data_IF_431921254987
#
_entry.id   IF_431921254987
#
_cell.length_a   1.000
_cell.length_b   1.000
_cell.length_c   1.000
_cell.angle_alpha   90.00
_cell.angle_beta   90.00
_cell.angle_gamma   90.00
#
_symmetry.space_group_name_H-M   'P 1'
#
loop_
_entity.id
_entity.type
_entity.pdbx_description
1 polymer ?
#
# COMPACT_ATOMS: atom_id res chain seq x y z
N UNK A 1 -12.03 29.56 -26.88
CA UNK A 1 -12.41 29.07 -25.65
C UNK A 1 -13.08 27.74 -24.94
N UNK A 2 -14.54 28.21 -26.12
CA UNK A 2 -15.90 27.85 -25.30
C UNK A 2 -16.11 25.95 -26.11
N UNK A 3 -15.05 25.64 -27.32
CA UNK A 3 -15.07 24.41 -28.37
C UNK A 3 -14.55 23.46 -27.83
N UNK A 4 -13.02 23.97 -26.90
CA UNK A 4 -12.31 23.01 -26.40
C UNK A 4 -13.01 22.10 -25.30
N UNK A 5 -14.05 22.50 -24.65
CA UNK A 5 -14.82 21.77 -23.65
C UNK A 5 -15.72 20.44 -24.18
N UNK A 6 -15.59 20.00 -25.38
CA UNK A 6 -17.07 19.57 -25.85
C UNK A 6 -16.47 18.07 -25.99
N UNK A 7 -15.06 18.17 -26.83
CA UNK A 7 -14.28 17.14 -27.43
C UNK A 7 -13.99 16.06 -25.99
N UNK A 8 -13.80 16.76 -24.78
CA UNK A 8 -13.61 15.94 -23.35
C UNK A 8 -14.37 15.29 -22.91
N UNK A 9 -15.95 15.31 -23.19
CA UNK A 9 -17.25 14.92 -23.41
C UNK A 9 -17.56 13.38 -23.91
N UNK A 10 -17.01 13.38 -25.23
CA UNK A 10 -17.29 12.05 -26.26
C UNK A 10 -16.31 11.14 -25.73
N UNK A 11 -14.86 11.38 -25.07
CA UNK A 11 -14.22 10.61 -24.83
C UNK A 11 -14.44 9.67 -23.32
N UNK A 12 -15.63 9.97 -22.77
CA UNK A 12 -15.99 9.41 -21.49
C UNK A 12 -17.53 8.50 -21.75
N UNK A 13 -17.62 8.16 -23.07
CA UNK A 13 -18.56 7.06 -23.55
C UNK A 13 -18.67 5.76 -23.65
N UNK A 14 -16.80 5.22 -23.36
CA UNK A 14 -16.43 3.83 -23.11
C UNK A 14 -15.79 3.50 -21.92
N UNK A 15 -16.13 3.51 -20.79
CA UNK A 15 -15.30 3.21 -19.67
C UNK A 15 -14.70 1.56 -19.51
N UNK A 16 -13.37 1.82 -19.91
CA UNK A 16 -13.07 0.55 -20.41
C UNK A 16 -13.41 -0.32 -19.32
N UNK A 17 -13.24 0.29 -17.90
CA UNK A 17 -13.71 -0.20 -16.68
C UNK A 17 -14.94 -1.44 -16.52
N UNK A 18 -16.22 -0.57 -17.17
CA UNK A 18 -17.48 -0.92 -17.19
C UNK A 18 -17.33 -2.44 -18.19
N UNK A 19 -16.81 -2.15 -19.48
CA UNK A 19 -16.56 -3.35 -20.52
C UNK A 19 -16.24 -4.16 -19.79
N UNK A 20 -14.48 -4.56 -18.79
CA UNK A 20 -14.02 -5.39 -18.15
C UNK A 20 -14.69 -5.82 -17.19
N UNK A 21 -15.32 -5.42 -16.50
CA UNK A 21 -16.13 -5.92 -14.92
C UNK A 21 -17.45 -6.47 -16.09
N UNK A 22 -18.30 -6.08 -16.86
CA UNK A 22 -19.49 -6.94 -17.59
C UNK A 22 -18.67 -8.11 -18.36
N UNK A 23 -17.58 -7.96 -18.85
CA UNK A 23 -17.36 -9.28 -18.80
C UNK A 23 -16.97 -10.32 -18.12
N UNK A 24 -16.06 -9.54 -16.90
CA UNK A 24 -16.07 -10.74 -16.05
C UNK A 24 -17.13 -11.27 -15.12
N UNK A 25 -18.27 -10.23 -14.67
CA UNK A 25 -19.60 -10.96 -14.38
C UNK A 25 -19.98 -11.91 -15.60
N UNK A 26 -20.15 -11.43 -16.74
CA UNK A 26 -20.52 -12.38 -17.41
C UNK A 26 -20.23 -13.93 -17.58
N UNK A 27 -18.49 -13.85 -17.77
CA UNK A 27 -18.20 -15.00 -17.32
C UNK A 27 -18.19 -15.59 -15.88
N UNK A 28 -18.62 -14.81 -15.08
CA UNK A 28 -19.10 -15.72 -13.78
C UNK A 28 -20.45 -16.28 -13.74
N UNK A 29 -21.35 -15.25 -14.53
CA UNK A 29 -22.49 -15.67 -14.77
C UNK A 29 -23.03 -16.85 -15.97
N UNK A 30 -22.25 -17.04 -16.95
CA UNK A 30 -21.80 -18.48 -17.80
C UNK A 30 -21.42 -19.05 -17.19
N UNK A 31 -20.57 -19.16 -16.27
CA UNK A 31 -19.82 -20.36 -15.50
C UNK A 31 -20.92 -20.71 -14.62
N UNK A 32 -21.86 -19.50 -13.38
CA UNK A 32 -22.57 -20.38 -12.74
C UNK A 32 -23.09 -21.07 -13.55
N UNK A 33 -24.04 -20.45 -14.52
CA UNK A 33 -25.01 -21.30 -15.39
C UNK A 33 -25.08 -22.26 -16.21
N UNK A 34 -23.05 -22.82 -16.62
CA UNK A 34 -22.80 -23.50 -16.80
C UNK A 34 -22.77 -24.61 -15.73
N UNK A 35 -22.88 -24.43 -14.56
CA UNK A 35 -22.45 -24.85 -13.53
C UNK A 35 -23.66 -25.29 -13.22
N UNK A 36 -24.60 -24.92 -13.47
CA UNK A 36 -26.56 -25.45 -12.88
C UNK A 36 -26.79 -26.43 -14.28
N UNK A 37 -26.24 -26.04 -15.14
CA UNK A 37 -26.62 -27.17 -16.22
C UNK A 37 -25.54 -28.45 -15.88
N UNK A 38 -24.32 -28.17 -15.39
CA UNK A 38 -23.36 -29.75 -14.93
C UNK A 38 -24.12 -30.18 -13.74
N UNK A 39 -24.47 -29.24 -12.90
CA UNK A 39 -24.66 -30.15 -11.88
C UNK A 39 -25.56 -31.24 -11.48
N UNK A 40 -26.56 -31.20 -13.21
CA UNK A 40 -27.81 -32.24 -13.19
C UNK A 40 -27.24 -33.47 -13.80
N UNK A 41 -26.04 -33.54 -14.66
CA UNK A 41 -25.32 -34.65 -15.10
C UNK A 41 -23.90 -35.50 -14.54
N UNK A 42 -23.58 -34.72 -13.12
CA UNK A 42 -22.61 -34.88 -12.62
C UNK A 42 -22.77 -35.11 -10.77
N UNK A 43 -22.08 -36.11 -10.31
CA UNK A 43 -21.65 -36.87 -8.52
C UNK A 43 -21.91 -35.49 -8.11
N UNK A 44 -22.17 -35.06 -6.99
CA UNK A 44 -22.80 -33.96 -6.20
C UNK A 44 -21.22 -33.58 -5.61
N UNK A 45 -20.33 -34.23 -5.41
CA UNK A 45 -18.68 -34.27 -5.00
C UNK A 45 -18.18 -33.48 -5.51
N UNK A 46 -18.13 -34.42 -7.17
CA UNK A 46 -17.58 -33.14 -8.08
C UNK A 46 -17.79 -32.37 -8.90
N UNK A 47 -19.15 -31.88 -8.64
CA UNK A 47 -20.05 -30.67 -8.50
C UNK A 47 -19.53 -29.69 -7.43
N UNK A 48 -19.55 -29.94 -6.40
CA UNK A 48 -19.13 -29.09 -5.52
C UNK A 48 -17.92 -28.56 -5.59
N UNK A 49 -16.58 -29.50 -5.83
CA UNK A 49 -15.51 -29.23 -6.03
C UNK A 49 -15.34 -28.24 -7.40
N UNK A 50 -15.30 -28.78 -8.12
CA UNK A 50 -15.18 -27.79 -9.59
C UNK A 50 -15.68 -26.18 -9.42
N UNK A 51 -17.42 -26.16 -8.35
CA UNK A 51 -17.38 -24.73 -8.05
C UNK A 51 -16.64 -23.83 -7.26
N UNK A 52 -15.75 -24.59 -6.03
CA UNK A 52 -14.54 -24.55 -5.75
C UNK A 52 -13.45 -23.64 -6.56
N UNK A 53 -13.12 -24.26 -6.81
CA UNK A 53 -12.26 -24.09 -7.74
C UNK A 53 -12.33 -22.98 -9.00
N UNK A 54 -13.56 -22.58 -9.48
CA UNK A 54 -14.48 -21.70 -10.56
C UNK A 54 -13.87 -20.83 -9.54
N UNK A 55 -14.08 -20.42 -8.33
CA UNK A 55 -14.44 -19.26 -7.62
C UNK A 55 -13.24 -18.77 -7.03
N UNK A 56 -12.38 -19.76 -6.91
CA UNK A 56 -10.90 -19.32 -6.58
C UNK A 56 -10.36 -18.98 -7.55
N UNK A 57 -10.22 -19.32 -8.72
CA UNK A 57 -10.02 -18.84 -9.75
C UNK A 57 -10.58 -17.42 -10.08
N UNK A 58 -11.54 -17.06 -9.84
CA UNK A 58 -12.16 -15.93 -10.39
C UNK A 58 -11.78 -14.81 -9.33
N UNK A 59 -11.95 -15.66 -8.26
CA UNK A 59 -10.78 -14.35 -7.18
C UNK A 59 -9.64 -13.86 -7.33
N UNK A 60 -8.92 -14.71 -7.86
CA UNK A 60 -7.54 -14.48 -8.46
C UNK A 60 -7.58 -13.51 -9.21
N UNK A 61 -8.16 -14.08 -10.76
CA UNK A 61 -8.78 -13.13 -11.94
C UNK A 61 -9.02 -11.52 -11.07
N UNK A 62 -9.87 -11.70 -10.42
CA UNK A 62 -10.49 -10.08 -10.05
C UNK A 62 -9.39 -9.34 -9.38
N UNK A 63 -8.51 -10.00 -8.33
CA UNK A 63 -7.61 -9.67 -7.45
C UNK A 63 -6.76 -9.08 -8.51
N UNK A 64 -5.88 -10.05 -9.77
CA UNK A 64 -5.02 -9.16 -10.21
C UNK A 64 -5.73 -8.01 -11.36
N UNK A 65 -6.71 -8.14 -11.58
CA UNK A 65 -7.07 -7.30 -12.65
C UNK A 65 -7.15 -5.65 -11.81
N UNK A 66 -7.19 -6.42 -10.50
CA UNK A 66 -7.59 -4.44 -9.61
C UNK A 66 -5.99 -4.39 -9.12
N UNK A 67 -5.13 -5.13 -9.29
CA UNK A 67 -3.96 -4.90 -8.83
C UNK A 67 -3.37 -4.10 -10.94
N UNK A 68 -3.33 -4.57 -11.67
CA UNK A 68 -3.12 -4.33 -12.68
C UNK A 68 -3.30 -2.66 -13.56
N UNK A 69 -5.06 -2.76 -12.64
CA UNK A 69 -5.54 -1.36 -12.99
C UNK A 69 -4.80 -0.07 -12.05
N UNK A 70 -4.37 -0.46 -10.65
CA UNK A 70 -3.48 0.04 -9.97
C UNK A 70 -2.52 0.63 -10.28
N UNK A 71 -1.83 -0.37 -10.70
CA UNK A 71 -0.79 -0.65 -11.45
C UNK A 71 -0.33 0.84 -12.74
N UNK A 72 -1.31 0.49 -13.45
CA UNK A 72 -1.57 1.20 -14.63
C UNK A 72 -1.73 2.67 -14.05
N UNK A 73 -3.06 2.72 -13.53
CA UNK A 73 -3.42 4.64 -12.80
C UNK A 73 -2.34 5.28 -11.85
N UNK A 74 -1.46 4.52 -11.23
CA UNK A 74 -0.54 5.02 -9.75
C UNK A 74 0.96 5.16 -10.68
N UNK A 75 1.39 4.72 -11.81
CA UNK A 75 2.67 3.79 -12.35
C UNK A 75 3.36 2.65 -11.24
N UNK A 76 4.20 2.01 -11.91
CA UNK A 76 4.54 0.93 -11.39
C UNK A 76 5.77 1.26 -10.59
N UNK A 77 6.38 2.45 -9.98
CA UNK A 77 7.60 3.17 -9.43
C UNK A 77 6.43 3.23 -7.60
N UNK A 78 5.22 3.09 -7.82
CA UNK A 78 4.67 3.64 -6.71
C UNK A 78 3.96 1.95 -5.68
N UNK A 79 3.68 1.53 -6.58
CA UNK A 79 2.50 0.46 -6.15
C UNK A 79 3.08 -0.90 -6.27
N UNK A 80 3.94 -1.47 -6.63
CA UNK A 80 4.44 -2.77 -6.66
C UNK A 80 4.74 -3.27 -5.46
N UNK A 81 5.55 -2.96 -4.09
CA UNK A 81 5.66 -3.83 -3.36
C UNK A 81 4.22 -4.50 -2.55
N UNK A 82 3.45 -3.04 -2.32
CA UNK A 82 2.06 -3.75 -1.38
C UNK A 82 0.93 -4.56 -2.73
N UNK A 83 0.91 -3.78 -3.74
CA UNK A 83 -0.04 -5.19 -4.42
C UNK A 83 0.48 -6.77 -4.86
N UNK A 84 1.56 -5.92 -4.44
CA UNK A 84 2.57 -8.07 -4.83
C UNK A 84 2.23 -9.05 -3.87
N UNK A 85 2.56 -7.91 -2.56
CA UNK A 85 2.28 -8.39 -1.40
C UNK A 85 0.47 -9.23 -1.19
N UNK A 86 0.01 -7.89 -1.59
CA UNK A 86 -1.66 -8.66 -1.32
C UNK A 86 -1.92 -9.77 -2.33
N UNK A 87 -1.21 -9.37 -4.05
CA UNK A 87 -1.43 -10.88 -4.51
C UNK A 87 -1.34 -12.34 -4.29
N UNK A 88 0.02 -11.98 -3.46
CA UNK A 88 1.02 -13.33 -2.86
C UNK A 88 0.06 -13.90 -1.69
N UNK A 89 -0.70 -12.75 -1.20
CA UNK A 89 -2.15 -13.14 -0.29
C UNK A 89 -2.94 -13.83 -0.79
N UNK A 90 -3.28 -13.22 -1.76
CA UNK A 90 -4.81 -14.09 -2.30
C UNK A 90 -4.52 -15.01 -3.22
N UNK A 91 -2.88 -15.38 -3.32
CA UNK A 91 -3.10 -16.57 -3.95
C UNK A 91 -2.44 -17.81 -2.87
N UNK A 92 -2.21 -17.65 -2.15
CA UNK A 92 -1.80 -18.28 -0.87
C UNK A 92 -2.93 -18.97 -0.31
N UNK A 93 -4.28 -17.53 -0.18
CA UNK A 93 -5.34 -18.06 0.07
C UNK A 93 -6.36 -19.26 -0.58
N UNK A 94 -6.12 -18.35 -2.19
CA UNK A 94 -7.05 -19.67 -2.91
C UNK A 94 -6.16 -20.92 -3.35
N UNK A 95 -5.12 -20.90 -2.80
CA UNK A 95 -4.23 -22.18 -3.60
C UNK A 95 -4.92 -23.36 -2.57
N UNK A 96 -4.92 -23.84 -1.62
CA UNK A 96 -5.37 -24.58 -0.90
C UNK A 96 -7.05 -24.75 -1.36
N UNK A 97 -7.57 -23.79 -1.54
CA UNK A 97 -9.10 -24.46 -2.25
C UNK A 97 -9.26 -24.76 -4.23
N UNK A 98 -8.28 -24.04 -4.21
CA UNK A 98 -7.81 -25.05 -5.90
C UNK A 98 -7.41 -26.70 -5.59
N UNK A 99 -6.57 -26.56 -5.06
CA UNK A 99 -5.78 -28.21 -4.50
C UNK A 99 -7.31 -28.80 -4.38
N UNK A 100 -7.88 -28.35 -3.22
CA UNK A 100 -8.79 -28.83 -3.04
C UNK A 100 -10.13 -29.24 -4.40
N UNK A 101 -10.18 -28.21 -4.96
CA UNK A 101 -10.99 -28.79 -6.31
C UNK A 101 -10.45 -29.96 -7.15
N UNK A 102 -8.97 -29.62 -7.56
CA UNK A 102 -8.31 -30.36 -7.71
C UNK A 102 -7.85 -32.27 -7.67
N UNK A 103 -7.54 -31.82 -6.18
CA UNK A 103 -6.70 -33.52 -5.43
C UNK A 103 -8.20 -34.44 -5.52
N UNK A 104 -8.84 -35.38 -5.59
CA UNK A 104 -9.39 -36.06 -5.31
C UNK A 104 -8.97 -36.50 -3.59
N UNK A 105 -7.88 -37.36 -3.55
CA UNK A 105 -7.38 -37.09 -2.18
C UNK A 105 -6.33 -36.46 -1.69
N UNK A 106 -6.52 -35.60 -0.84
CA UNK A 106 -5.45 -34.33 -0.21
C UNK A 106 -4.46 -35.76 0.31
N UNK A 107 -3.57 -35.58 0.31
CA UNK A 107 -1.96 -36.20 0.77
C UNK A 107 -1.78 -35.61 2.20
N UNK A 108 -2.01 -35.79 3.28
CA UNK A 108 -1.79 -35.49 4.38
C UNK A 108 -1.97 -34.22 5.15
N UNK A 109 -1.84 -34.02 6.37
CA UNK A 109 -2.60 -33.10 7.46
C UNK A 109 -3.03 -31.77 6.58
N UNK A 110 -4.40 -31.88 6.77
CA UNK A 110 -5.33 -31.13 6.76
C UNK A 110 -5.20 -29.39 7.38
N UNK A 111 -3.90 -29.49 8.26
CA UNK A 111 -3.38 -28.22 9.04
C UNK A 111 -2.43 -27.40 8.53
N UNK A 112 -2.19 -27.83 7.11
CA UNK A 112 -0.86 -27.20 6.20
C UNK A 112 -1.34 -25.51 5.21
N UNK A 113 -3.47 -26.67 4.80
CA UNK A 113 -4.17 -25.64 4.35
C UNK A 113 -4.69 -24.28 4.74
N UNK A 114 -5.07 -25.25 6.43
CA UNK A 114 -5.34 -23.52 7.59
C UNK A 114 -4.34 -23.09 7.66
N UNK A 115 -2.86 -23.32 7.54
CA UNK A 115 -1.71 -22.65 7.76
C UNK A 115 -1.49 -21.21 6.69
N UNK A 116 -1.99 -22.07 5.25
CA UNK A 116 -1.55 -21.17 4.12
C UNK A 116 -2.92 -20.64 3.92
N UNK A 117 -3.95 -20.61 4.45
CA UNK A 117 -4.98 -19.24 4.30
C UNK A 117 -4.99 -18.41 4.91
N UNK A 118 -4.57 -19.04 6.24
CA UNK A 118 -4.37 -17.70 7.74
C UNK A 118 -2.75 -16.56 6.56
N UNK A 119 -2.20 -18.09 6.62
CA UNK A 119 -0.82 -16.88 6.20
C UNK A 119 -0.95 -15.77 4.83
N UNK A 120 -1.83 -16.05 3.80
CA UNK A 120 -2.63 -15.84 2.75
C UNK A 120 -3.42 -14.27 3.21
N UNK A 121 -4.17 -14.08 4.40
CA UNK A 121 -5.08 -13.15 4.92
C UNK A 121 -3.95 -12.41 5.76
N UNK A 122 -3.14 -12.21 6.32
CA UNK A 122 -2.12 -11.68 6.79
C UNK A 122 -1.50 -11.10 5.97
N UNK A 123 -1.12 -11.40 4.74
CA UNK A 123 -0.03 -10.95 3.43
C UNK A 123 -0.68 -10.06 3.11
N UNK A 124 -2.36 -10.01 2.57
CA UNK A 124 -3.36 -9.24 1.96
C UNK A 124 -3.80 -8.40 2.93
N UNK A 125 -3.71 -8.15 4.35
CA UNK A 125 -3.97 -7.38 5.11
C UNK A 125 -2.48 -6.39 5.43
N UNK A 126 -1.43 -6.90 5.44
CA UNK A 126 -0.40 -6.18 5.18
C UNK A 126 0.28 -5.76 4.06
N UNK A 127 -0.16 -6.00 2.56
CA UNK A 127 -0.22 -5.57 1.53
C UNK A 127 -1.14 -4.48 1.30
N UNK A 128 -1.89 -4.23 1.99
CA UNK A 128 -2.84 -2.93 2.37
C UNK A 128 -2.35 -1.94 3.06
N UNK A 129 -1.61 -2.55 4.17
CA UNK A 129 -0.75 -1.34 5.39
C UNK A 129 0.54 -0.84 4.50
N UNK A 130 1.13 -1.84 3.83
CA UNK A 130 2.38 -1.39 2.77
C UNK A 130 2.05 -0.37 1.69
N UNK A 131 0.80 0.18 1.54
CA UNK A 131 0.40 1.00 0.82
C UNK A 131 0.42 2.69 1.28
N UNK A 132 1.16 2.67 2.68
CA UNK A 132 1.45 3.94 3.39
C UNK A 132 2.79 4.14 2.46
N UNK A 133 2.41 5.44 1.54
CA UNK A 133 3.23 6.18 1.07
C UNK A 133 5.21 6.18 1.27
N UNK A 134 5.02 6.35 2.45
CA UNK A 134 6.94 6.51 3.10
C UNK A 134 7.38 5.33 2.57
N UNK A 135 7.12 3.98 3.11
CA UNK A 135 7.71 2.87 2.69
C UNK A 135 8.29 2.56 1.68
N UNK A 136 7.23 2.81 0.78
CA UNK A 136 7.71 2.42 -0.76
C UNK A 136 8.66 3.17 -1.69
N UNK A 137 8.52 4.64 -0.85
CA UNK A 137 9.96 5.58 -1.63
C UNK A 137 11.43 4.64 -0.69
N UNK A 138 11.50 4.92 0.01
CA UNK A 138 12.66 4.41 0.85
C UNK A 138 13.05 2.48 0.39
N UNK A 139 12.33 1.65 -0.12
CA UNK A 139 12.29 0.16 -0.70
C UNK A 139 12.87 0.54 -1.99
N UNK A 140 12.08 1.85 -2.77
CA UNK A 140 12.96 1.78 -3.95
C UNK A 140 14.14 2.23 -3.85
N UNK A 141 14.53 3.47 -3.22
CA UNK A 141 16.01 3.78 -3.23
C UNK A 141 16.56 2.75 -3.01
N UNK A 142 16.57 1.72 -1.70
CA UNK A 142 17.53 0.52 -1.71
C UNK A 142 17.09 -0.35 -3.02
N UNK A 143 16.45 -0.82 -3.31
CA UNK A 143 16.01 -1.61 -4.96
C UNK A 143 17.00 -1.10 -5.74
N UNK A 144 16.66 0.13 -5.85
CA UNK A 144 18.12 0.97 -6.51
C UNK A 144 19.18 0.68 -6.22
N UNK A 145 19.80 0.91 -4.58
CA UNK A 145 21.34 1.00 -4.24
C UNK A 145 22.02 -0.74 -4.67
N UNK A 146 20.73 -1.35 -4.62
CA UNK A 146 21.50 -2.86 -4.65
C UNK A 146 21.22 -3.06 -5.91
N UNK A 147 20.58 -2.68 -6.86
CA UNK A 147 20.66 -3.04 -8.41
C UNK A 147 22.16 -2.34 -8.89
N UNK A 148 22.49 -1.57 -8.28
CA UNK A 148 23.47 -0.50 -8.91
C UNK A 148 25.07 -1.15 -8.00
N UNK A 149 24.65 -1.95 -6.87
CA UNK A 149 25.48 -2.81 -6.47
C UNK A 149 26.03 -3.87 -7.19
N UNK A 150 24.55 -4.56 -7.49
CA UNK A 150 25.52 -6.00 -8.46
C UNK A 150 25.72 -5.84 -9.63
N UNK A 151 25.23 -4.49 -10.26
CA UNK A 151 26.15 -4.65 -11.79
C UNK A 151 27.41 -4.44 -11.64
N UNK A 152 28.07 -3.31 -10.65
CA UNK A 152 29.41 -3.33 -9.75
C UNK A 152 29.80 -4.49 -9.44
N UNK A 153 28.78 -5.38 -9.25
CA UNK A 153 30.09 -6.97 -8.90
C UNK A 153 30.03 -7.46 -10.13
N UNK A 154 28.87 -7.65 -10.87
CA UNK A 154 28.97 -8.18 -11.99
C UNK A 154 30.28 -7.67 -13.23
N UNK A 155 30.34 -6.55 -12.95
CA UNK A 155 31.75 -5.92 -14.14
C UNK A 155 32.86 -6.50 -12.90
N UNK A 156 33.02 -6.01 -11.95
CA UNK A 156 34.17 -6.87 -11.25
C UNK A 156 34.20 -8.43 -11.35
N UNK A 157 33.53 -9.26 -11.42
CA UNK A 157 33.61 -10.79 -11.49
C UNK A 157 34.03 -10.97 -12.90
N UNK A 158 33.60 -10.20 -14.07
CA UNK A 158 34.38 -10.43 -15.38
C UNK A 158 35.82 -9.78 -15.56
N UNK A 159 36.16 -9.25 -14.48
CA UNK A 159 38.01 -8.96 -14.55
C UNK A 159 38.44 -10.02 -13.96
N UNK A 160 38.26 -10.00 -12.61
CA UNK A 160 38.71 -10.89 -11.82
C UNK A 160 38.70 -12.42 -12.19
N UNK A 161 37.57 -12.96 -12.65
CA UNK A 161 37.47 -14.28 -13.26
C UNK A 161 38.59 -14.21 -14.31
N UNK A 162 39.55 -13.68 -14.79
CA UNK A 162 39.99 -13.47 -15.97
C UNK A 162 41.23 -13.63 -15.40
N UNK A 163 42.16 -12.86 -14.80
CA UNK A 163 43.62 -12.54 -14.33
C UNK A 163 43.79 -13.05 -12.46
N UNK A 164 42.72 -14.27 -12.33
CA UNK A 164 43.09 -14.05 -10.93
C UNK A 164 44.17 -15.57 -10.92
N UNK A 165 45.21 -15.56 -10.25
CA UNK A 165 45.74 -16.82 -10.03
C UNK A 165 45.21 -18.39 -9.78
N UNK A 166 44.10 -18.06 -9.22
CA UNK A 166 43.21 -19.10 -8.84
C UNK A 166 42.79 -20.20 -10.11
N UNK A 167 42.70 -19.56 -11.33
CA UNK A 167 42.46 -19.94 -12.66
C UNK A 167 43.42 -20.73 -13.19
N UNK A 168 44.55 -21.30 -12.29
CA UNK A 168 45.48 -22.37 -12.52
C UNK A 168 44.45 -23.63 -12.29
N UNK A 169 43.88 -24.05 -11.39
CA UNK A 169 42.76 -24.59 -10.69
C UNK A 169 42.01 -24.94 -12.03
N UNK A 170 41.16 -24.19 -12.16
CA UNK A 170 40.37 -24.41 -13.81
C UNK A 170 41.15 -24.53 -14.71
N UNK A 171 42.15 -23.89 -15.08
CA UNK A 171 43.22 -25.11 -16.01
C UNK A 171 43.81 -26.07 -16.31
N UNK A 172 44.10 -26.49 -14.75
CA UNK A 172 44.52 -27.50 -14.43
C UNK A 172 43.50 -28.81 -14.66
N UNK A 173 42.13 -28.31 -13.84
CA UNK A 173 41.01 -29.10 -14.09
C UNK A 173 40.44 -29.59 -15.71
N UNK A 174 40.48 -28.33 -16.17
CA UNK A 174 40.26 -28.33 -17.56
C UNK A 174 41.08 -29.63 -18.53
N UNK A 175 42.18 -29.00 -17.80
CA UNK A 175 43.60 -29.72 -18.34
C UNK A 175 43.53 -31.66 -18.20
N UNK A 176 42.79 -32.12 -17.03
CA UNK A 176 42.71 -33.06 -16.72
C UNK A 176 41.62 -33.82 -17.14
N UNK A 177 40.51 -33.00 -17.39
CA UNK A 177 39.32 -33.64 -18.12
C UNK A 177 39.88 -34.23 -19.83
N UNK A 178 40.41 -32.46 -19.99
CA UNK A 178 40.90 -33.20 -21.21
C UNK A 178 41.98 -34.30 -21.93
N UNK A 179 42.89 -34.64 -20.82
CA UNK A 179 43.57 -35.49 -20.89
C UNK A 179 43.18 -36.84 -21.00
N UNK A 180 41.98 -36.85 -19.76
CA UNK A 180 41.63 -38.16 -18.95
C UNK A 180 40.52 -38.54 -20.98
N UNK A 181 39.86 -37.50 -21.36
CA UNK A 181 39.08 -37.48 -22.69
C UNK A 181 39.63 -38.38 -23.84
N UNK A 182 40.89 -37.77 -24.09
CA UNK A 182 42.19 -38.34 -24.80
C UNK A 182 42.75 -39.73 -24.56
N UNK A 183 42.54 -40.32 -23.49
CA UNK A 183 43.06 -41.81 -22.93
C UNK A 183 44.38 -41.71 -23.09
N UNK A 184 45.14 -40.43 -22.60
CA UNK A 184 46.61 -39.89 -22.42
C UNK A 184 47.02 -40.79 -21.08
N UNK A 185 46.43 -40.94 -20.14
CA UNK A 185 46.83 -41.13 -19.10
C UNK A 185 45.96 -43.01 -19.07
N UNK A 186 46.56 -44.33 -18.94
CA UNK A 186 45.55 -45.54 -19.50
C UNK A 186 45.74 -46.09 -18.21
N UNK A 187 46.44 -45.85 -17.01
CA UNK A 187 46.87 -46.79 -15.84
C UNK A 187 45.64 -46.13 -14.75
N UNK A 188 44.62 -45.60 -15.12
CA UNK A 188 43.77 -45.27 -13.98
C UNK A 188 42.06 -44.89 -14.44
N UNK A 189 41.38 -45.25 -13.53
CA UNK A 189 39.90 -45.05 -14.00
C UNK A 189 39.65 -43.66 -14.33
N UNK A 190 38.76 -43.97 -15.06
CA UNK A 190 38.46 -42.94 -16.40
C UNK A 190 37.54 -41.79 -15.57
N UNK A 191 36.63 -42.64 -14.45
CA UNK A 191 35.32 -41.35 -13.54
C UNK A 191 35.91 -40.98 -12.82
N UNK A 192 37.32 -41.41 -11.99
CA UNK A 192 37.66 -40.66 -10.93
C UNK A 192 38.36 -39.51 -11.60
N UNK A 193 39.07 -38.77 -12.67
CA UNK A 193 39.72 -37.96 -12.75
C UNK A 193 38.62 -36.67 -13.65
N UNK A 194 37.32 -37.54 -13.88
CA UNK A 194 36.12 -36.25 -13.99
C UNK A 194 35.85 -35.93 -12.87
N UNK A 195 35.94 -36.19 -11.57
CA UNK A 195 35.36 -35.90 -10.48
C UNK A 195 36.29 -34.99 -9.99
N UNK A 196 37.37 -35.48 -10.01
CA UNK A 196 38.42 -34.57 -9.39
C UNK A 196 38.62 -33.27 -10.23
N UNK A 197 38.24 -33.60 -11.99
CA UNK A 197 38.44 -32.42 -12.61
C UNK A 197 37.08 -31.36 -12.28
N UNK A 198 36.00 -31.86 -12.05
CA UNK A 198 35.32 -31.19 -11.93
C UNK A 198 35.13 -30.53 -10.36
N UNK A 199 35.34 -31.06 -9.39
CA UNK A 199 35.53 -30.38 -8.67
C UNK A 199 36.64 -29.82 -7.89
N UNK A 200 37.86 -29.50 -8.88
CA UNK A 200 38.41 -28.22 -8.62
C UNK A 200 38.10 -27.34 -9.64
N UNK A 201 37.30 -27.46 -10.30
CA UNK A 201 36.81 -25.98 -10.86
C UNK A 201 35.46 -25.33 -10.09
N UNK A 202 34.92 -26.17 -9.44
CA UNK A 202 33.91 -25.55 -8.72
C UNK A 202 34.55 -25.33 -6.77
N UNK A 203 34.99 -25.59 -6.83
CA UNK A 203 36.32 -24.78 -5.82
C UNK A 203 37.37 -23.95 -6.25
N UNK A 204 37.27 -23.65 -7.46
CA UNK A 204 37.89 -22.04 -7.55
C UNK A 204 36.83 -21.29 -7.63
N UNK A 205 35.30 -21.68 -8.98
CA UNK A 205 34.28 -21.13 -8.67
C UNK A 205 33.73 -20.34 -7.17
N UNK A 206 34.01 -21.57 -6.07
CA UNK A 206 33.03 -21.16 -4.86
C UNK A 206 34.22 -20.30 -4.46
N UNK A 207 35.35 -20.00 -4.62
CA UNK A 207 36.32 -19.60 -3.58
C UNK A 207 36.17 -17.93 -4.27
N UNK A 208 36.25 -17.52 -5.76
CA UNK A 208 35.82 -16.10 -6.25
C UNK A 208 34.54 -15.68 -6.01
N UNK A 209 33.53 -16.50 -5.61
CA UNK A 209 32.32 -16.07 -5.66
C UNK A 209 32.01 -15.58 -3.84
N UNK A 210 32.92 -16.68 -3.12
CA UNK A 210 32.46 -16.11 -1.41
C UNK A 210 32.53 -14.81 -0.78
N UNK A 211 33.49 -13.92 -1.59
CA UNK A 211 33.60 -12.54 -1.06
C UNK A 211 32.19 -11.80 -1.56
N UNK A 212 32.02 -12.15 -2.62
CA UNK A 212 31.24 -11.18 -3.42
C UNK A 212 29.62 -11.77 -2.95
N UNK A 213 29.51 -13.43 -2.66
CA UNK A 213 28.21 -13.49 -2.12
C UNK A 213 28.27 -13.02 -0.70
N UNK A 214 29.37 -12.92 0.12
CA UNK A 214 29.86 -11.88 1.13
C UNK A 214 28.78 -10.70 1.48
N UNK A 215 29.46 -9.73 0.36
CA UNK A 215 29.18 -8.53 -0.42
C UNK A 215 27.58 -8.46 -0.51
N UNK A 216 26.91 -9.41 -0.63
CA UNK A 216 25.58 -9.67 -1.16
C UNK A 216 24.92 -9.82 -0.55
N UNK A 217 25.22 -10.79 0.92
CA UNK A 217 24.50 -11.55 1.43
C UNK A 217 24.62 -10.18 2.50
N UNK A 218 25.45 -9.28 3.00
CA UNK A 218 25.72 -7.80 3.69
C UNK A 218 24.65 -7.27 3.12
N UNK A 219 24.31 -6.65 2.23
CA UNK A 219 22.92 -6.12 1.76
C UNK A 219 22.06 -6.15 1.93
N UNK A 220 21.75 -7.38 1.26
CA UNK A 220 20.36 -8.16 2.07
C UNK A 220 20.03 -8.05 3.19
N UNK A 221 21.16 -8.38 3.84
CA UNK A 221 20.71 -8.07 5.57
C UNK A 221 20.26 -6.72 5.90
N UNK A 222 20.97 -6.01 5.30
CA UNK A 222 20.84 -4.61 5.89
C UNK A 222 19.57 -4.06 4.89
N UNK A 223 18.96 -4.64 3.98
CA UNK A 223 17.50 -4.24 3.51
C UNK A 223 16.68 -4.92 4.68
N UNK A 224 16.99 -6.14 5.30
CA UNK A 224 16.40 -7.07 5.90
C UNK A 224 16.18 -6.36 7.23
N UNK A 225 16.79 -5.65 7.62
CA UNK A 225 16.79 -5.17 9.22
C UNK A 225 16.35 -3.74 8.95
N UNK A 226 16.26 -3.03 7.53
CA UNK A 226 15.50 -1.87 7.31
C UNK A 226 14.15 -1.98 7.64
N UNK A 227 13.47 -3.75 6.82
CA UNK A 227 11.96 -3.57 6.59
C UNK A 227 11.64 -4.43 8.07
N UNK A 228 12.67 -5.18 8.71
CA UNK A 228 12.55 -5.53 10.18
C UNK A 228 11.98 -4.34 10.90
N UNK A 229 12.93 -3.06 11.04
CA UNK A 229 12.97 -1.62 12.01
C UNK A 229 11.30 -1.34 11.46
N UNK A 230 11.04 -0.86 9.89
CA UNK A 230 9.87 -0.62 9.55
C UNK A 230 8.40 -1.35 10.25
N UNK A 231 8.85 -2.63 10.07
CA UNK A 231 7.57 -3.46 10.95
C UNK A 231 7.49 -3.15 11.87
N UNK A 232 8.76 -3.35 13.13
CA UNK A 232 8.73 -3.15 14.40
C UNK A 232 7.94 -1.62 14.55
N UNK A 233 8.37 -0.22 13.73
CA UNK A 233 7.39 0.76 14.24
C UNK A 233 6.18 0.35 13.83
N UNK A 234 5.48 0.00 12.56
CA UNK A 234 4.33 -0.32 12.37
C UNK A 234 3.14 -0.97 13.50
N UNK A 235 4.05 -2.11 13.91
CA UNK A 235 3.94 -2.53 14.79
C UNK A 235 3.29 -1.82 16.29
N UNK A 236 4.34 -1.54 16.46
CA UNK A 236 3.88 -0.44 17.38
C UNK A 236 2.83 0.39 17.34
N UNK A 237 2.30 1.40 16.51
CA UNK A 237 1.83 1.89 16.55
C UNK A 237 0.00 1.43 15.93
N UNK A 238 0.33 0.17 15.82
CA UNK A 238 -1.29 -1.16 15.95
C UNK A 238 -2.05 -0.40 16.77
N UNK A 239 -1.38 -0.37 18.06
CA UNK A 239 -2.43 -0.28 19.57
C UNK A 239 -3.19 0.93 19.35
N UNK A 240 -2.36 2.38 18.46
CA UNK A 240 -2.98 2.96 18.43
C UNK A 240 -3.80 3.16 17.43
N UNK A 241 -3.73 2.81 15.98
CA UNK A 241 -4.28 2.77 15.09
C UNK A 241 -5.15 1.75 15.65
N UNK A 242 -6.17 1.19 16.14
CA UNK A 242 -6.71 -0.06 17.00
C UNK A 242 -7.77 0.68 17.64
N UNK A 243 -6.48 1.15 18.52
CA UNK A 243 -8.17 2.60 19.61
C UNK A 243 -8.46 3.72 18.72
N UNK A 244 -7.93 4.38 17.89
CA UNK A 244 -8.71 5.33 16.64
C UNK A 244 -9.83 4.84 15.96
N UNK A 245 -9.31 3.32 15.34
CA UNK A 245 -10.33 3.16 14.41
C UNK A 245 -11.32 2.14 15.40
N UNK A 246 -11.37 1.69 16.55
CA UNK A 246 -11.83 1.41 17.56
C UNK A 246 -13.16 2.46 18.15
N UNK A 247 -12.19 3.83 18.45
CA UNK A 247 -13.39 4.84 18.95
C UNK A 247 -13.94 5.06 16.88
N UNK A 248 -13.61 5.81 16.32
CA UNK A 248 -14.36 5.75 14.81
C UNK A 248 -14.92 4.72 14.61
N UNK A 249 -14.99 3.53 14.68
CA UNK A 249 -15.71 2.37 14.59
C UNK A 249 -16.96 2.18 14.96
N UNK A 250 -16.68 2.85 16.61
CA UNK A 250 -17.92 2.73 17.67
C UNK A 250 -19.08 4.23 17.28
N UNK A 251 -18.50 5.20 17.26
CA UNK A 251 -18.38 6.60 16.60
C UNK A 251 -19.71 5.95 15.13
N UNK A 252 -18.91 5.55 14.62
CA UNK A 252 -19.72 5.44 12.61
C UNK A 252 -20.65 4.30 13.09
N UNK A 253 -20.06 2.86 13.75
CA UNK A 253 -21.13 2.04 13.82
C UNK A 253 -22.43 2.26 14.59
N UNK A 254 -22.42 3.18 15.64
CA UNK A 254 -23.26 3.95 16.17
C UNK A 254 -24.21 4.86 15.26
N UNK A 255 -23.81 5.70 14.37
CA UNK A 255 -24.15 6.53 13.19
C UNK A 255 -24.80 5.38 12.39
N UNK A 256 -24.36 4.60 12.24
CA UNK A 256 -24.37 3.83 11.12
C UNK A 256 -25.84 3.16 11.82
N UNK A 257 -25.75 1.76 13.11
CA UNK A 257 -26.87 1.62 13.23
C UNK A 257 -28.01 2.10 13.50
N UNK A 258 -28.24 3.62 13.82
CA UNK A 258 -29.24 5.16 13.83
C UNK A 258 -29.51 4.52 12.43
N UNK A 259 -28.57 4.72 11.44
CA UNK A 259 -29.16 5.03 9.71
C UNK A 259 -29.43 3.79 9.07
N UNK A 260 -29.18 2.69 9.54
CA UNK A 260 -29.75 1.69 9.37
C UNK A 260 -31.10 1.02 10.29
N UNK A 261 -30.89 1.52 11.31
CA UNK A 261 -32.34 1.54 12.01
C UNK A 261 -33.28 2.34 11.46
N UNK A 262 -32.85 3.68 11.07
CA UNK A 262 -33.78 4.50 9.71
C UNK A 262 -33.89 3.88 8.51
N UNK A 263 -32.61 3.14 7.70
CA UNK A 263 -33.19 2.38 6.34
C UNK A 263 -33.70 0.92 6.39
N UNK A 264 -33.46 0.44 7.61
CA UNK A 264 -34.07 -0.51 8.08
C UNK A 264 -35.72 -0.11 7.84
N UNK A 265 -36.39 1.17 8.74
CA UNK A 265 -37.22 1.51 9.01
C UNK A 265 -37.80 2.29 7.54
N UNK A 266 -37.50 2.33 6.59
CA UNK A 266 -37.50 2.48 5.73
C UNK A 266 -37.54 1.75 3.79
N UNK A 267 -36.99 0.51 4.68
CA UNK A 267 -36.55 -0.79 3.57
C UNK A 267 -37.71 -1.35 3.77
N UNK A 268 -38.25 -1.86 5.48
CA UNK A 268 -39.41 -2.76 5.65
C UNK A 268 -40.43 -1.70 5.57
N UNK A 269 -40.44 -0.53 5.09
CA UNK A 269 -41.52 0.25 4.35
C UNK A 269 -41.65 0.27 2.85
N UNK A 270 -40.64 -0.07 1.97
CA UNK A 270 -39.90 0.05 0.81
C UNK A 270 -39.17 -1.64 0.20
N UNK A 271 -39.97 -2.36 -0.58
CA UNK A 271 -39.46 -3.56 -1.63
C UNK A 271 -38.54 -4.50 -1.37
N UNK A 272 -38.05 -4.48 -0.05
CA UNK A 272 -36.83 -5.35 -0.14
C UNK A 272 -37.41 -6.43 1.01
N UNK A 273 -38.27 -6.32 2.10
CA UNK A 273 -38.91 -7.49 2.38
C UNK A 273 -39.62 -8.48 1.21
N UNK A 274 -39.92 -8.04 0.03
CA UNK A 274 -40.81 -8.90 -0.98
C UNK A 274 -39.88 -9.26 -1.11
N UNK A 275 -38.49 -9.33 -1.65
CA UNK A 275 -37.38 -10.09 -2.10
C UNK A 275 -37.02 -10.93 -1.46
N UNK A 276 -36.47 -10.38 0.51
CA UNK A 276 -35.86 -11.35 1.13
C UNK A 276 -36.99 -12.66 1.12
N UNK A 277 -38.42 -12.03 1.46
CA UNK A 277 -39.67 -12.46 1.52
C UNK A 277 -39.54 -13.84 0.33
N UNK A 278 -39.63 -13.26 -0.94
CA UNK A 278 -39.60 -14.24 -2.51
C UNK A 278 -38.38 -14.96 -2.10
N UNK A 279 -37.08 -14.86 -1.42
CA UNK A 279 -35.91 -16.40 -0.94
C UNK A 279 -36.82 -16.84 -0.25
N UNK A 280 -37.26 -16.89 0.95
CA UNK A 280 -37.85 -17.51 1.75
C UNK A 280 -39.05 -18.12 0.87
N UNK A 281 -39.83 -17.69 0.29
CA UNK A 281 -40.86 -18.05 -0.34
C UNK A 281 -40.79 -19.27 -1.67
N UNK A 282 -39.69 -19.06 -2.32
CA UNK A 282 -39.00 -19.83 -3.19
C UNK A 282 -38.76 -21.23 -3.26
N UNK A 283 -38.36 -21.33 -0.78
CA UNK A 283 -37.42 -22.47 -0.64
C UNK A 283 -38.49 -23.15 0.06
N UNK A 284 -39.94 -23.05 0.21
CA UNK A 284 -41.13 -23.23 0.31
C UNK A 284 -41.72 -23.65 -1.04
N UNK A 285 -41.77 -22.58 -2.04
CA UNK A 285 -42.74 -23.23 -3.32
C UNK A 285 -41.50 -24.61 -3.92
N UNK A 286 -40.60 -24.82 -3.65
CA UNK A 286 -39.55 -25.31 -4.57
C UNK A 286 -39.74 -26.99 -3.48
N UNK A 287 -40.98 -26.99 -2.62
CA UNK A 287 -40.86 -28.17 -1.60
C UNK A 287 -40.46 -29.08 -2.01
N UNK A 288 -41.46 -29.25 -3.60
CA UNK A 288 -41.17 -31.03 -4.70
C UNK A 288 -39.60 -31.14 -4.93
N UNK A 289 -38.57 -30.14 -4.93
CA UNK A 289 -37.11 -30.42 -5.85
C UNK A 289 -36.43 -31.00 -4.72
N UNK A 290 -35.26 -31.26 -4.95
CA UNK A 290 -34.06 -31.76 -4.10
C UNK A 290 -34.25 -31.01 -2.95
N UNK A 291 -33.46 -31.12 -1.56
CA UNK A 291 -33.50 -30.37 -0.17
C UNK A 291 -31.72 -29.05 -0.76
N UNK A 292 -31.25 -30.23 -1.40
CA UNK A 292 -29.92 -28.98 -1.88
C UNK A 292 -30.22 -28.08 -2.83
N UNK A 293 -30.74 -28.27 -3.76
CA UNK A 293 -31.31 -27.12 -4.95
C UNK A 293 -32.06 -26.18 -3.96
N UNK A 294 -33.11 -26.74 -3.14
CA UNK A 294 -34.00 -25.57 -2.52
C UNK A 294 -33.00 -24.79 -1.73
N UNK A 295 -31.89 -25.36 -0.70
CA UNK A 295 -30.74 -24.46 -0.03
C UNK A 295 -30.40 -23.54 -0.75
N UNK A 296 -29.38 -24.07 -2.48
CA UNK A 296 -28.53 -23.14 -3.03
C UNK A 296 -29.59 -22.05 -3.69
N UNK A 297 -30.71 -22.28 -4.25
CA UNK A 297 -31.65 -21.03 -4.91
C UNK A 297 -32.13 -20.49 -3.98
N UNK A 298 -32.29 -20.34 -2.34
CA UNK A 298 -32.74 -19.65 -1.75
C UNK A 298 -31.55 -18.83 -0.98
N UNK A 299 -30.57 -19.70 -1.03
CA UNK A 299 -28.74 -19.02 -0.67
C UNK A 299 -28.41 -17.97 -1.77
N UNK A 300 -28.72 -18.29 -2.48
CA UNK A 300 -28.17 -17.43 -4.04
C UNK A 300 -29.62 -16.16 -3.76
N UNK A 301 -30.72 -16.22 -3.64
CA UNK A 301 -31.51 -15.29 -4.19
C UNK A 301 -31.25 -14.13 -2.50
N UNK A 302 -31.20 -14.89 -1.38
CA UNK A 302 -30.24 -14.23 -0.34
C UNK A 302 -29.11 -13.63 -0.46
N UNK A 303 -28.17 -13.82 -1.08
CA UNK A 303 -26.60 -13.58 -1.05
C UNK A 303 -27.15 -12.41 -2.09
N UNK A 304 -27.34 -12.60 -3.24
CA UNK A 304 -27.98 -11.03 -4.38
C UNK A 304 -29.14 -10.30 -3.47
N UNK A 305 -29.51 -10.28 -2.44
CA UNK A 305 -30.34 -9.49 -1.84
C UNK A 305 -29.45 -8.40 -0.94
N UNK A 306 -28.37 -9.34 -0.69
CA UNK A 306 -27.37 -8.89 0.46
C UNK A 306 -25.77 -8.04 -0.67
N UNK A 307 -25.01 -8.93 -1.57
CA UNK A 307 -24.71 -8.41 -2.20
C UNK A 307 -24.59 -7.06 -2.70
N UNK A 308 -25.84 -6.60 -3.49
CA UNK A 308 -26.14 -5.66 -4.62
C UNK A 308 -26.36 -4.17 -3.25
N UNK A 309 -26.42 -4.42 -2.70
CA UNK A 309 -26.39 -3.29 -1.10
C UNK A 309 -24.91 -3.21 -0.81
N UNK A 310 -24.04 -3.92 -0.71
CA UNK A 310 -22.91 -3.95 -0.11
C UNK A 310 -21.88 -2.92 -1.49
N UNK A 311 -22.18 -3.91 -2.97
CA UNK A 311 -21.60 -2.92 -4.05
C UNK A 311 -22.21 -1.50 -4.11
N UNK A 312 -23.46 -1.22 -3.83
CA UNK A 312 -24.33 0.02 -3.89
C UNK A 312 -23.18 0.89 -2.87
N UNK A 313 -22.62 0.77 -1.50
CA UNK A 313 -22.10 1.34 -0.44
C UNK A 313 -20.49 1.33 -0.90
N UNK A 314 -20.06 0.57 -2.13
CA UNK A 314 -18.67 0.79 -2.42
C UNK A 314 -18.69 1.73 -3.01
N UNK A 315 -19.37 2.22 -3.89
CA UNK A 315 -19.40 4.02 -4.67
C UNK A 315 -19.17 4.86 -3.66
N UNK A 316 -20.23 4.44 -2.59
CA UNK A 316 -20.38 5.82 -1.81
C UNK A 316 -18.99 5.84 -1.03
N UNK A 317 -18.49 4.82 -0.41
CA UNK A 317 -17.45 4.54 0.44
C UNK A 317 -16.22 5.13 -0.21
N UNK A 318 -16.10 4.45 -1.93
CA UNK A 318 -14.78 5.36 -2.57
C UNK A 318 -14.86 6.84 -2.96
N UNK A 319 -16.20 7.17 -2.87
CA UNK A 319 -16.83 8.93 -3.27
C UNK A 319 -16.03 9.33 -1.49
N UNK A 320 -16.41 8.93 -0.74
CA UNK A 320 -15.55 9.61 0.82
C UNK A 320 -14.55 9.27 0.81
N UNK A 321 -14.10 8.48 0.52
CA UNK A 321 -12.28 8.23 0.87
C UNK A 321 -11.40 8.59 -0.15
N UNK A 322 -12.38 9.13 -1.29
CA UNK A 322 -11.39 9.92 -1.89
C UNK A 322 -11.35 11.28 -1.75
N UNK A 323 -12.56 11.69 -1.26
CA UNK A 323 -12.87 13.60 -0.53
C UNK A 323 -12.00 13.36 0.48
N UNK A 324 -12.45 12.28 1.37
CA UNK A 324 -11.11 12.69 3.07
C UNK A 324 -9.57 12.76 1.92
N UNK A 325 -9.04 11.17 1.14
CA UNK A 325 -7.81 11.62 0.88
C UNK A 325 -7.37 12.90 0.05
N UNK A 326 -8.29 13.47 -0.70
CA UNK A 326 -8.02 15.02 -1.16
C UNK A 326 -8.38 16.01 -0.01
N UNK A 327 -8.52 15.94 0.92
CA UNK A 327 -8.48 16.94 1.92
C UNK A 327 -7.38 16.90 2.73
N UNK A 328 -7.08 15.64 2.64
CA UNK A 328 -5.36 15.14 3.60
C UNK A 328 -4.63 15.76 3.13
N UNK A 329 -4.65 15.51 1.21
CA UNK A 329 -3.69 15.69 0.50
C UNK A 329 -3.57 17.42 0.36
N UNK A 330 -4.53 18.55 0.10
CA UNK A 330 -4.74 19.19 0.02
C UNK A 330 -4.19 20.24 1.47
N UNK A 331 -4.07 20.09 2.20
CA UNK A 331 -3.85 20.27 4.16
C UNK A 331 -2.29 19.50 4.11
N UNK A 332 -1.84 18.48 3.65
CA UNK A 332 -0.43 17.92 3.72
C UNK A 332 0.66 18.59 3.05
N UNK A 333 -0.09 19.65 1.38
CA UNK A 333 0.68 20.26 0.62
C UNK A 333 0.72 21.84 0.63
N UNK A 334 -0.40 21.92 1.71
CA UNK A 334 -0.51 23.71 2.41
C UNK A 334 0.78 23.56 3.32
N UNK A 335 0.79 22.53 4.17
CA UNK A 335 1.74 22.32 5.15
C UNK A 335 3.18 22.78 4.62
N UNK A 336 3.63 21.83 3.94
CA UNK A 336 5.08 21.38 2.99
C UNK A 336 4.95 22.70 1.96
N UNK A 337 3.95 23.31 1.53
CA UNK A 337 4.53 24.75 0.73
C UNK A 337 4.79 25.55 1.94
N UNK A 338 4.07 26.20 2.78
CA UNK A 338 4.40 26.52 4.00
C UNK A 338 5.48 26.35 4.84
N UNK A 339 5.99 25.18 4.48
CA UNK A 339 7.35 24.74 5.01
C UNK A 339 8.29 25.30 4.16
N UNK A 340 8.05 25.19 2.83
CA UNK A 340 8.96 25.42 1.83
C UNK A 340 9.22 26.78 1.84
N UNK A 341 8.10 27.70 1.77
CA UNK A 341 8.14 29.30 2.43
C UNK A 341 9.28 29.56 3.13
N UNK A 342 8.94 28.56 4.63
CA UNK A 342 9.61 29.26 5.48
C UNK A 342 11.06 28.85 5.95
N UNK A 343 11.77 28.08 4.53
CA UNK A 343 12.79 28.05 4.23
C UNK A 343 13.97 29.39 4.51
N UNK A 344 13.58 30.64 3.57
CA UNK A 344 14.16 31.14 3.09
C UNK A 344 13.79 32.45 4.51
N UNK A 345 13.64 32.32 5.94
CA UNK A 345 13.33 33.30 6.45
C UNK A 345 15.10 34.02 7.26
N UNK A 346 14.94 35.23 6.65
CA UNK A 346 16.36 35.82 7.11
C UNK A 346 15.91 36.68 8.64
N UNK A 347 16.89 36.83 9.09
CA UNK A 347 17.16 37.48 10.38
C UNK A 347 16.84 38.80 10.17
N UNK A 348 16.02 39.19 10.78
CA UNK A 348 15.76 41.12 10.08
C UNK A 348 16.39 41.86 11.12
N UNK A 349 17.32 41.52 12.17
CA UNK A 349 18.62 42.15 12.73
C UNK A 349 19.95 41.97 11.48
N UNK A 350 20.24 41.21 11.03
CA UNK A 350 21.85 40.65 10.09
C UNK A 350 21.27 40.32 9.24
N UNK A 351 20.13 40.32 8.53
CA UNK A 351 20.08 39.52 7.05
C UNK A 351 20.36 37.82 6.59
N UNK A 352 21.12 37.50 7.97
CA UNK A 352 21.38 35.77 7.81
C UNK A 352 20.09 34.48 8.01
N UNK A 353 20.48 34.15 7.22
CA UNK A 353 19.40 32.54 6.81
C UNK A 353 19.25 31.75 8.37
N UNK A 354 18.00 31.92 8.75
CA UNK A 354 17.88 31.49 10.38
C UNK A 354 17.18 29.99 9.88
N UNK A 355 17.20 28.94 10.00
CA UNK A 355 16.50 27.91 10.34
C UNK A 355 15.60 27.86 11.18
N UNK A 356 14.34 28.14 10.86
CA UNK A 356 13.38 28.73 11.99
C UNK A 356 13.11 27.67 13.30
N UNK A 357 13.24 27.02 13.45
CA UNK A 357 13.58 26.22 15.06
C UNK A 357 14.02 26.99 15.85
N UNK A 358 15.17 27.78 15.74
CA UNK A 358 15.30 28.29 17.26
C UNK A 358 14.97 29.77 16.92
N UNK A 359 14.67 30.26 18.38
CA UNK A 359 14.36 31.16 18.93
C UNK A 359 15.12 32.37 18.79
N UNK A 360 16.61 32.28 18.28
CA UNK A 360 17.35 33.03 18.44
C UNK A 360 18.09 33.02 17.21
N UNK A 361 18.85 33.95 17.04
CA UNK A 361 19.66 34.00 15.59
C UNK A 361 20.85 33.25 16.23
N UNK A 362 21.44 31.95 15.51
CA UNK A 362 23.15 31.57 15.39
C UNK A 362 23.80 32.66 15.05
N UNK A 363 23.59 33.63 14.54
CA UNK A 363 25.42 34.88 13.83
C UNK A 363 25.29 36.06 15.03
N UNK A 364 23.72 36.77 15.18
CA UNK A 364 23.99 37.71 15.87
C UNK A 364 23.18 37.65 17.33
N UNK A 365 22.80 36.42 17.83
CA UNK A 365 22.51 35.65 18.84
C UNK A 365 20.98 36.51 19.54
N UNK A 366 20.57 37.53 18.60
CA UNK A 366 19.52 38.21 19.21
C UNK A 366 17.84 37.46 19.06
N UNK A 367 16.92 37.43 19.65
CA UNK A 367 16.10 36.99 19.67
C UNK A 367 14.80 37.14 18.55
N UNK A 368 14.45 36.25 17.83
CA UNK A 368 14.17 36.92 16.38
C UNK A 368 12.28 37.29 16.94
N UNK A 369 11.95 38.06 16.62
CA UNK A 369 9.98 38.59 16.81
C UNK A 369 9.18 38.04 15.76
N UNK A 370 8.59 37.40 16.79
CA UNK A 370 7.07 36.75 16.12
C UNK A 370 5.98 36.92 16.62
N UNK A 371 5.10 36.80 15.48
CA UNK A 371 3.79 37.24 15.57
C UNK A 371 3.41 35.90 16.79
N UNK A 372 2.57 36.73 18.07
CA UNK A 372 2.07 35.58 18.82
C UNK A 372 0.96 34.81 18.48
N UNK A 373 -0.07 35.25 17.22
CA UNK A 373 -1.06 34.40 16.84
C UNK A 373 -0.44 33.24 15.44
N UNK A 374 -0.03 33.53 14.69
CA UNK A 374 0.87 32.79 13.41
C UNK A 374 1.81 32.51 13.93
N UNK A 375 2.78 32.92 15.06
CA UNK A 375 4.12 31.84 15.26
C UNK A 375 4.96 32.21 14.15
N UNK A 376 5.52 33.24 13.14
CA UNK A 376 5.63 33.30 11.78
C UNK A 376 6.76 34.55 12.48
N UNK A 377 8.22 34.48 12.42
CA UNK A 377 9.07 35.64 12.29
C UNK A 377 8.39 37.02 11.58
N UNK A 378 8.61 38.31 12.01
CA UNK A 378 8.23 39.46 11.39
C UNK A 378 9.27 40.05 11.06
N UNK A 379 9.25 40.40 9.45
CA UNK A 379 10.36 40.66 8.24
C UNK A 379 10.54 42.19 8.85
N UNK A 380 11.88 42.73 8.25
CA UNK A 380 12.17 44.35 8.42
C UNK A 380 11.29 44.60 8.03
N UNK A 381 11.00 46.05 8.01
CA UNK A 381 9.78 47.34 7.80
C UNK A 381 8.36 46.68 7.51
N UNK A 382 7.80 45.44 8.40
CA UNK A 382 6.66 44.64 8.25
C UNK A 382 5.78 45.63 9.27
N UNK A 383 4.96 45.93 8.74
CA UNK A 383 3.53 46.67 9.58
C UNK A 383 3.17 45.61 10.68
N UNK A 384 3.34 46.04 12.10
CA UNK A 384 3.17 45.61 12.93
C UNK A 384 2.52 46.00 14.25
N UNK A 385 1.82 45.38 15.54
CA UNK A 385 0.95 46.04 16.04
C UNK A 385 1.38 45.54 17.43
N UNK A 386 1.62 45.85 18.58
CA UNK A 386 2.18 45.95 19.98
C UNK A 386 1.18 45.64 21.00
N UNK A 387 1.06 44.73 21.64
CA UNK A 387 -0.09 44.97 22.99
C UNK A 387 0.40 46.08 24.20
N UNK A 388 -0.11 47.08 24.01
CA UNK A 388 -0.44 47.83 24.95
C UNK A 388 -0.07 47.44 26.77
N UNK A 389 -0.08 46.52 26.90
CA UNK A 389 -0.20 46.02 28.25
C UNK A 389 1.05 45.08 28.28
N UNK A 390 1.63 44.32 27.44
CA UNK A 390 2.75 43.08 27.69
C UNK A 390 3.52 43.40 26.32
N UNK A 391 3.67 44.00 25.26
CA UNK A 391 4.64 44.57 24.44
C UNK A 391 5.15 43.46 23.54
N UNK A 392 4.36 42.57 23.35
CA UNK A 392 3.81 41.09 22.59
C UNK A 392 3.55 41.60 20.85
N UNK A 393 4.16 40.96 19.94
CA UNK A 393 4.28 41.51 18.89
C UNK A 393 2.96 40.54 17.86
N UNK A 394 2.57 41.33 17.43
CA UNK A 394 1.60 40.93 16.00
C UNK A 394 1.76 41.67 14.98
N UNK A 395 1.29 40.67 13.53
CA UNK A 395 0.79 41.27 12.21
C UNK A 395 -0.66 42.13 12.92
N UNK A 396 -0.28 43.16 12.12
CA UNK A 396 -1.70 44.14 12.61
C UNK A 396 -2.83 43.44 12.06
N UNK A 397 -2.56 42.71 10.89
CA UNK A 397 -3.95 42.10 10.52
C UNK A 397 -4.51 40.42 11.23
N UNK A 398 -3.72 39.81 11.68
CA UNK A 398 -3.93 39.13 12.95
C UNK A 398 -4.48 39.21 14.25
N UNK A 399 -3.86 40.57 14.51
CA UNK A 399 -4.43 41.09 15.86
C UNK A 399 -5.94 41.36 15.64
N UNK A 400 -5.95 42.75 14.33
CA UNK A 400 -7.34 42.97 14.04
C UNK A 400 -8.51 42.17 13.82
N UNK A 401 -7.83 40.50 13.39
CA UNK A 401 -8.90 39.40 12.94
C UNK A 401 -9.44 38.61 14.25
N UNK A 402 -8.31 38.75 15.47
CA UNK A 402 -8.29 38.20 16.58
C UNK A 402 -9.08 38.83 17.27
N UNK A 403 -9.09 40.47 17.71
CA UNK A 403 -9.99 41.63 18.48
C UNK A 403 -11.26 41.39 17.75
N UNK A 404 -11.80 41.34 16.94
CA UNK A 404 -12.91 41.42 16.56
C UNK A 404 -13.98 40.34 16.76
N UNK A 405 -13.52 38.84 17.42
CA UNK A 405 -14.12 37.74 17.90
C UNK A 405 -13.54 37.74 19.42
N UNK A 406 -12.17 38.63 19.89
CA UNK A 406 -12.10 38.46 21.70
C UNK A 406 -11.31 39.50 21.50
N UNK A 407 -11.90 40.49 22.06
CA UNK A 407 -11.25 41.92 22.79
C UNK A 407 -10.62 41.88 23.72
N UNK A 408 -9.57 40.74 24.22
CA UNK A 408 -8.41 40.56 24.85
C UNK A 408 -7.47 40.00 23.95
N UNK A 409 -5.99 40.46 24.91
CA UNK A 409 -4.96 39.74 24.10
C UNK A 409 -4.67 38.50 24.85
N UNK A 410 -4.25 37.28 23.49
CA UNK A 410 -4.20 36.16 23.18
C UNK A 410 -3.11 35.90 24.79
N UNK A 411 -2.08 36.84 25.24
CA UNK A 411 -1.20 36.71 25.53
C UNK A 411 -1.40 36.64 27.50
N UNK A 412 -1.40 37.74 27.41
CA UNK A 412 -1.52 38.85 28.67
C UNK A 412 -3.25 38.36 29.40
N UNK A 413 -4.08 38.86 28.65
CA UNK A 413 -5.87 38.59 28.96
C UNK A 413 -6.44 40.08 29.18
N UNK A 414 -5.15 40.88 28.76
CA UNK A 414 -6.22 42.45 29.20
C UNK A 414 -6.78 42.96 27.85
N UNK A 415 -7.63 43.73 28.21
CA UNK A 415 -8.61 43.88 26.88
C UNK A 415 -7.75 45.17 26.19
N UNK A 416 -7.70 44.68 24.88
CA UNK A 416 -6.96 45.96 24.45
C UNK A 416 -8.22 46.72 23.24
N UNK A 417 -8.08 48.10 24.13
CA UNK A 417 -9.32 49.00 23.38
C UNK A 417 -8.77 49.85 21.88
N UNK A 418 -7.18 50.00 21.40
CA UNK A 418 -7.28 50.62 20.25
C UNK A 418 -5.84 49.54 19.87
N UNK A 419 -5.70 49.25 18.65
CA UNK A 419 -4.41 48.71 17.99
C UNK A 419 -4.05 49.88 17.52
N UNK A 420 -2.40 50.07 18.39
CA UNK A 420 -1.74 51.19 17.73
C UNK A 420 -0.74 50.27 16.28
N UNK A 421 -0.56 50.76 14.98
CA UNK A 421 0.76 50.16 14.72
C UNK A 421 1.82 51.03 14.00
N UNK A 422 3.09 50.04 13.93
CA UNK A 422 4.07 50.61 14.01
C UNK A 422 4.41 49.92 13.29
N UNK A 423 6.25 50.84 12.32
CA UNK A 423 7.07 49.71 11.31
C UNK A 423 8.04 49.22 11.95
N UNK A 424 8.26 47.83 12.17
CA UNK A 424 8.86 47.00 12.61
C UNK A 424 10.69 47.80 12.18
N UNK A 425 11.45 48.55 12.99
CA UNK A 425 12.45 48.80 12.74
C UNK A 425 13.69 48.44 14.43
N UNK A 426 13.95 47.14 13.45
CA UNK A 426 15.27 46.42 14.55
C UNK A 426 16.10 47.51 15.24
N UNK A 427 16.25 47.98 16.32
CA UNK A 427 16.85 49.18 16.61
C UNK A 427 18.48 48.42 17.02
N UNK A 428 19.40 49.27 16.01
CA UNK A 428 20.51 48.69 15.94
C UNK A 428 21.35 48.75 17.00
N UNK A 429 21.29 47.95 17.82
CA UNK A 429 22.15 48.00 19.08
C UNK A 429 23.51 46.58 18.72
#
# INVERSE_FOLDING_TARGET
MKEEKQDDLEHLGRNPVVTTLWIGFAVSLLGIVGLITFSLIIDEYLYFRIALGILAIGVLIISFAFILRRIRKKGLDYFVAGAVTAYIGFLLFALPIILIAILTELPGEQFWYIISMGVGVVFIGFGFLMETYELNKKLIALLKSLKETFVKILKRIKWKIVFSPWNLFSVVGITVIVLTALNILPFLDNLYYYIIGGVLIVINILIHLRQEIWDILKDIGRVISTILRAWGRALKQIPRIIKEAGIWFYEKTSSFFKLIGRALKYIIVKNYFLLFGLGIAMFFLLSNFALEIRIATSSLVCLVAIVKPILDWRDFFGEKISTARQYLYKTTQKTRNALKYRKNIRCPYCSFPNPFLRRECWQCKKEIPRCMICNNTVEKEATISVCPHCENIYHVDHLKTWIRFNPKCPVCHNEIKSIKTEIFQPEEG
#
